data_IF_820120511894
#
_entry.id   IF_820120511894
#
_cell.length_a   1.000
_cell.length_b   1.000
_cell.length_c   1.000
_cell.angle_alpha   90.00
_cell.angle_beta   90.00
_cell.angle_gamma   90.00
#
_symmetry.space_group_name_H-M   'P 1'
#
loop_
_entity.id
_entity.type
_entity.pdbx_description
1 polymer ?
#
# COMPACT_ATOMS: atom_id res chain seq x y z
N UNK A 1 -63.51 -35.69 -12.23
CA UNK A 1 -63.10 -34.99 -12.99
C UNK A 1 -62.55 -33.84 -12.37
N UNK A 2 -62.70 -33.12 -11.11
CA UNK A 2 -62.59 -32.43 -10.38
C UNK A 2 -61.03 -32.75 -9.68
N UNK A 3 -61.09 -33.94 -9.30
CA UNK A 3 -59.91 -34.82 -8.52
C UNK A 3 -58.70 -35.00 -9.68
N UNK A 4 -58.70 -34.92 -11.15
CA UNK A 4 -57.59 -35.08 -11.86
C UNK A 4 -57.01 -33.66 -11.96
N UNK A 5 -57.68 -32.92 -12.52
CA UNK A 5 -57.09 -31.18 -12.24
C UNK A 5 -56.32 -30.68 -10.92
N UNK A 6 -56.61 -31.30 -9.59
CA UNK A 6 -56.06 -31.11 -8.31
C UNK A 6 -54.43 -31.58 -7.99
N UNK A 7 -54.43 -32.76 -8.98
CA UNK A 7 -53.77 -33.72 -8.91
C UNK A 7 -52.24 -33.68 -10.22
N UNK A 8 -53.16 -32.64 -10.94
CA UNK A 8 -52.53 -32.26 -12.33
C UNK A 8 -51.33 -30.88 -11.71
N UNK A 9 -52.15 -29.58 -11.13
CA UNK A 9 -51.91 -28.75 -10.39
C UNK A 9 -50.51 -28.74 -9.53
N UNK A 10 -50.76 -29.77 -8.50
CA UNK A 10 -49.84 -30.16 -7.61
C UNK A 10 -48.68 -30.91 -8.33
N UNK A 11 -48.13 -31.80 -9.38
CA UNK A 11 -47.41 -32.15 -10.11
C UNK A 11 -47.28 -30.61 -10.51
N UNK A 12 -47.53 -29.84 -11.17
CA UNK A 12 -46.68 -28.80 -11.95
C UNK A 12 -45.95 -27.82 -10.83
N UNK A 13 -46.47 -27.59 -9.71
CA UNK A 13 -45.96 -26.60 -8.47
C UNK A 13 -44.64 -27.36 -8.05
N UNK A 14 -44.63 -28.67 -7.85
CA UNK A 14 -43.52 -29.55 -7.87
C UNK A 14 -42.48 -29.38 -8.67
N UNK A 15 -42.64 -29.25 -10.09
CA UNK A 15 -41.48 -29.18 -10.88
C UNK A 15 -40.99 -27.54 -11.29
N UNK A 16 -41.54 -26.81 -10.66
CA UNK A 16 -41.07 -25.62 -10.64
C UNK A 16 -39.98 -25.17 -9.39
N UNK A 17 -40.39 -26.04 -8.30
CA UNK A 17 -39.29 -25.52 -6.87
C UNK A 17 -37.86 -26.32 -7.48
N UNK A 18 -37.59 -26.61 -8.55
CA UNK A 18 -36.19 -27.63 -8.68
C UNK A 18 -34.96 -26.70 -9.62
N UNK A 19 -36.13 -25.86 -10.28
CA UNK A 19 -35.22 -25.12 -11.35
C UNK A 19 -34.65 -23.48 -10.34
N UNK A 20 -34.68 -23.45 -9.34
CA UNK A 20 -34.03 -22.27 -8.68
C UNK A 20 -32.89 -22.43 -8.26
N UNK A 21 -32.71 -23.37 -8.06
CA UNK A 21 -30.86 -23.37 -7.90
C UNK A 21 -30.23 -23.04 -9.12
N UNK A 22 -30.43 -22.05 -9.63
CA UNK A 22 -29.49 -21.30 -10.05
C UNK A 22 -27.99 -21.15 -9.87
N UNK A 23 -27.57 -21.19 -10.45
CA UNK A 23 -26.20 -21.77 -10.48
C UNK A 23 -25.83 -20.68 -9.17
N UNK A 24 -25.01 -20.82 -8.24
CA UNK A 24 -24.18 -20.31 -7.32
C UNK A 24 -23.28 -19.41 -7.72
N UNK A 25 -23.75 -17.91 -7.67
CA UNK A 25 -22.42 -16.64 -8.28
C UNK A 25 -21.38 -17.38 -7.95
N UNK A 26 -20.22 -17.83 -8.68
CA UNK A 26 -18.83 -18.02 -7.90
C UNK A 26 -18.46 -16.35 -7.49
N UNK A 27 -18.98 -16.51 -5.85
CA UNK A 27 -17.53 -15.08 -6.22
C UNK A 27 -15.94 -15.51 -6.20
N UNK A 28 -15.78 -14.46 -7.05
CA UNK A 28 -14.65 -14.52 -7.57
C UNK A 28 -14.12 -14.00 -5.89
N UNK A 29 -12.82 -15.10 -5.95
CA UNK A 29 -12.03 -14.88 -5.06
C UNK A 29 -11.42 -13.35 -4.95
N UNK A 30 -10.88 -13.19 -4.19
CA UNK A 30 -10.47 -11.60 -3.74
C UNK A 30 -8.93 -12.13 -3.96
N UNK A 31 -8.56 -10.82 -5.18
CA UNK A 31 -7.24 -11.14 -5.62
C UNK A 31 -6.23 -10.29 -4.50
N UNK A 32 -6.90 -10.28 -3.37
CA UNK A 32 -5.92 -9.47 -2.09
C UNK A 32 -4.26 -10.69 -1.72
N UNK A 33 -3.42 -10.58 -2.17
CA UNK A 33 -2.13 -11.35 -2.05
C UNK A 33 -1.27 -10.41 -0.64
N UNK A 34 -0.58 -11.16 -0.13
CA UNK A 34 0.65 -10.33 0.58
C UNK A 34 1.57 -10.03 -0.12
N UNK A 35 2.43 -8.66 0.00
CA UNK A 35 3.22 -8.61 -1.11
C UNK A 35 4.68 -8.09 0.08
N UNK A 36 5.59 -8.21 -0.45
CA UNK A 36 6.71 -7.99 0.45
C UNK A 36 6.81 -6.25 0.43
N UNK A 37 6.83 -5.56 1.50
CA UNK A 37 7.32 -4.33 1.98
C UNK A 37 8.44 -4.10 3.16
N UNK A 38 9.10 -2.68 3.10
CA UNK A 38 9.47 -2.35 4.08
C UNK A 38 8.90 -1.22 4.96
N UNK A 39 8.92 -2.42 6.57
CA UNK A 39 8.04 -1.43 7.65
C UNK A 39 9.58 -0.70 7.66
N UNK A 40 9.57 0.75 7.97
CA UNK A 40 10.07 1.78 9.00
C UNK A 40 9.19 2.19 9.71
N UNK A 41 10.36 2.00 11.07
CA UNK A 41 9.27 2.59 12.23
C UNK A 41 11.01 3.39 13.57
N UNK A 42 10.05 3.68 14.90
CA UNK A 42 11.11 4.51 15.82
C UNK A 42 11.94 5.43 14.68
N UNK A 43 11.28 5.95 14.06
CA UNK A 43 11.70 7.23 13.68
C UNK A 43 12.07 8.55 14.17
N UNK A 44 13.01 8.82 14.72
CA UNK A 44 13.80 9.71 16.02
C UNK A 44 14.11 10.96 15.00
N UNK A 45 13.66 11.99 15.32
CA UNK A 45 13.72 13.40 14.40
C UNK A 45 12.61 14.67 14.97
N UNK A 46 12.70 15.47 14.77
CA UNK A 46 11.79 16.63 14.89
C UNK A 46 10.73 16.60 13.36
N UNK A 47 9.14 16.51 13.37
CA UNK A 47 8.53 16.27 12.45
C UNK A 47 8.39 14.71 11.80
N UNK A 48 9.03 13.87 12.48
CA UNK A 48 9.39 13.01 11.66
C UNK A 48 7.96 12.17 11.63
N UNK A 49 7.82 11.08 10.74
CA UNK A 49 6.66 10.27 10.67
C UNK A 49 6.51 9.36 11.57
N UNK A 50 5.47 8.89 12.21
CA UNK A 50 5.52 7.92 12.99
C UNK A 50 5.71 6.67 12.45
N UNK A 51 5.93 6.13 11.18
CA UNK A 51 5.85 4.97 10.54
C UNK A 51 5.56 5.03 8.81
N UNK A 52 6.59 4.05 8.09
CA UNK A 52 6.86 4.40 6.76
C UNK A 52 6.38 2.71 6.28
N UNK A 53 5.55 2.48 5.09
CA UNK A 53 5.50 1.51 4.62
C UNK A 53 5.91 1.21 3.03
N UNK A 54 7.15 0.98 2.43
CA UNK A 54 7.51 0.77 1.17
C UNK A 54 7.13 -0.60 0.16
N UNK A 55 6.39 -0.34 -0.98
CA UNK A 55 6.34 -1.66 -1.50
C UNK A 55 7.30 -1.89 -1.95
N UNK A 56 7.68 -3.07 -1.85
CA UNK A 56 8.83 -3.13 -2.99
C UNK A 56 8.23 -4.07 -4.50
N UNK A 57 7.14 -4.49 -4.95
CA UNK A 57 6.61 -4.61 -6.29
C UNK A 57 5.38 -3.56 -6.83
N UNK A 58 5.11 -2.35 -6.25
CA UNK A 58 4.46 -1.72 -6.58
C UNK A 58 5.46 -0.03 -6.49
N UNK A 59 5.01 1.37 -7.07
CA UNK A 59 5.47 2.11 -6.96
C UNK A 59 4.69 3.23 -5.46
N UNK A 60 4.74 2.36 -4.12
CA UNK A 60 4.09 3.18 -3.37
C UNK A 60 4.51 3.21 -2.38
N UNK A 61 4.38 4.16 -1.69
CA UNK A 61 4.50 4.41 -0.22
C UNK A 61 3.63 4.89 0.62
N UNK A 62 3.20 4.42 1.58
CA UNK A 62 2.47 5.19 3.22
C UNK A 62 3.05 5.24 3.88
N UNK A 63 3.10 6.48 4.01
CA UNK A 63 3.24 7.54 5.53
C UNK A 63 2.34 7.65 6.42
N UNK A 64 2.82 7.07 7.57
CA UNK A 64 2.22 7.60 9.00
C UNK A 64 2.30 8.41 9.74
N UNK A 65 1.58 9.71 9.80
CA UNK A 65 1.52 11.02 11.05
C UNK A 65 1.27 9.76 12.22
N UNK A 66 0.71 9.05 12.37
CA UNK A 66 0.07 8.57 13.92
C UNK A 66 -0.40 7.17 13.21
N UNK A 67 -0.42 6.41 14.72
CA UNK A 67 -1.11 5.02 14.13
C UNK A 67 -2.43 4.65 13.44
N UNK A 68 -3.36 5.83 13.47
CA UNK A 68 -4.73 5.60 12.70
C UNK A 68 -4.54 6.36 11.20
N UNK A 69 -3.08 7.65 10.96
CA UNK A 69 -3.62 8.52 9.83
C UNK A 69 -2.49 8.16 8.98
N UNK A 70 -2.98 7.39 7.68
CA UNK A 70 -2.43 6.88 6.52
C UNK A 70 -2.04 8.07 5.36
N UNK A 71 -1.48 8.19 4.81
CA UNK A 71 -1.17 8.64 3.50
C UNK A 71 -0.44 7.99 2.56
N UNK A 72 -1.00 7.79 1.36
CA UNK A 72 -0.33 7.18 0.26
C UNK A 72 0.35 8.02 -0.78
N UNK A 73 1.80 7.95 -0.89
CA UNK A 73 1.98 8.80 -1.89
C UNK A 73 2.56 7.88 -3.22
N UNK A 74 2.95 8.07 -4.55
CA UNK A 74 3.52 7.10 -5.48
C UNK A 74 5.05 7.80 -5.52
N UNK A 75 5.95 6.34 -6.10
CA UNK A 75 7.34 6.66 -5.77
C UNK A 75 7.91 6.54 -7.25
N UNK A 76 8.90 7.33 -7.35
CA UNK A 76 10.19 6.70 -8.31
C UNK A 76 11.20 6.70 -8.67
N UNK A 77 11.91 6.59 -9.25
CA UNK A 77 13.49 5.47 -9.11
C UNK A 77 14.09 4.66 -8.16
N UNK A 78 13.36 3.80 -7.88
CA UNK A 78 13.21 2.80 -6.77
C UNK A 78 14.07 2.02 -7.39
N UNK A 79 15.40 1.96 -6.24
CA UNK A 79 16.21 0.56 -6.30
C UNK A 79 16.39 0.28 -4.65
N UNK A 80 16.68 -0.85 -5.04
CA UNK A 80 16.81 -1.80 -3.95
C UNK A 80 18.28 -2.46 -4.28
N UNK A 81 19.48 -2.17 -3.58
CA UNK A 81 20.86 -2.67 -3.70
C UNK A 81 21.51 -3.73 -2.16
N UNK A 82 20.03 -3.78 -1.39
CA UNK A 82 20.24 -4.65 -0.04
C UNK A 82 20.90 -5.51 -0.61
N UNK A 83 22.00 -6.92 0.45
CA UNK A 83 22.40 -7.71 0.66
C UNK A 83 21.98 -8.19 1.64
N UNK A 84 22.85 -9.43 1.80
CA UNK A 84 22.30 -10.65 2.87
C UNK A 84 23.09 -9.67 4.48
N UNK A 85 23.38 -8.74 4.36
CA UNK A 85 24.14 -7.65 5.75
C UNK A 85 23.38 -6.16 5.58
N UNK A 86 23.32 -5.84 5.22
CA UNK A 86 22.85 -4.59 4.85
C UNK A 86 21.82 -4.05 3.78
N UNK A 87 20.68 -3.37 4.85
CA UNK A 87 19.41 -2.90 3.61
C UNK A 87 19.81 -1.56 2.78
N UNK A 88 19.63 -1.48 1.17
CA UNK A 88 20.28 -0.17 0.86
C UNK A 88 18.95 0.42 -0.17
N UNK A 89 17.97 0.82 0.07
CA UNK A 89 17.04 1.76 -0.73
C UNK A 89 16.71 2.73 -0.93
N UNK A 90 16.98 3.01 -2.10
CA UNK A 90 16.35 4.65 -2.52
C UNK A 90 15.45 4.80 -3.40
N UNK A 91 14.88 5.29 -3.20
CA UNK A 91 13.49 5.66 -4.04
C UNK A 91 13.09 7.56 -4.01
N UNK A 92 12.19 8.03 -4.60
CA UNK A 92 11.63 9.21 -4.85
C UNK A 92 10.36 9.71 -4.37
N UNK A 93 9.87 10.40 -3.18
CA UNK A 93 8.29 10.22 -2.88
C UNK A 93 7.79 11.20 -4.12
N UNK A 94 7.11 11.18 -4.60
CA UNK A 94 6.39 12.59 -5.81
C UNK A 94 4.97 12.48 -4.88
N UNK A 95 5.12 13.97 -4.73
CA UNK A 95 3.84 14.85 -3.75
C UNK A 95 3.05 15.95 -4.69
N UNK A 96 1.79 15.75 -5.10
CA UNK A 96 1.46 16.86 -6.21
C UNK A 96 0.67 18.28 -5.36
N UNK A 97 1.20 18.78 -5.63
CA UNK A 97 0.88 19.98 -5.05
C UNK A 97 0.06 21.13 -6.02
N UNK A 98 -1.21 21.53 -5.64
CA UNK A 98 -2.04 22.47 -6.42
C UNK A 98 -1.10 24.06 -6.12
N UNK A 99 -0.78 24.72 -7.39
CA UNK A 99 -0.11 26.14 -7.43
C UNK A 99 -1.58 27.25 -7.23
N UNK A 100 -1.25 28.57 -7.34
CA UNK A 100 -2.41 29.13 -7.03
C UNK A 100 -3.06 29.52 -8.02
N UNK A 101 -2.55 28.75 -9.38
CA UNK A 101 -3.70 29.17 -10.45
C UNK A 101 -4.01 28.13 -11.04
N UNK A 102 -4.16 26.51 -10.11
CA UNK A 102 -4.96 25.66 -9.94
C UNK A 102 -4.57 24.58 -10.77
N UNK A 103 -3.21 24.86 -11.47
CA UNK A 103 -2.39 23.83 -11.82
C UNK A 103 -1.85 22.83 -10.77
N UNK A 104 -1.32 21.50 -11.18
CA UNK A 104 -0.78 20.81 -10.08
C UNK A 104 0.97 21.02 -10.80
N UNK A 105 1.93 20.20 -9.95
CA UNK A 105 2.99 20.18 -10.24
C UNK A 105 3.44 18.85 -9.09
N UNK A 106 4.30 17.84 -9.90
CA UNK A 106 4.76 17.23 -9.36
C UNK A 106 6.06 17.79 -8.29
N UNK A 107 6.29 17.77 -6.86
CA UNK A 107 7.32 18.14 -6.00
C UNK A 107 7.94 16.54 -5.75
N UNK A 108 9.18 16.71 -5.72
CA UNK A 108 10.06 15.46 -5.20
C UNK A 108 10.87 15.13 -4.13
N UNK A 109 10.91 14.44 -3.74
CA UNK A 109 11.56 14.03 -2.25
C UNK A 109 12.26 12.84 -2.45
N UNK A 110 13.59 12.67 -2.61
CA UNK A 110 15.00 12.07 -2.53
C UNK A 110 14.89 11.17 -0.95
N UNK A 111 14.48 9.71 -1.21
CA UNK A 111 14.61 8.89 -0.18
C UNK A 111 16.23 8.04 -0.05
N UNK A 112 16.70 8.10 0.53
CA UNK A 112 17.68 7.36 0.81
C UNK A 112 18.01 6.15 2.25
N UNK A 113 17.50 4.85 2.41
CA UNK A 113 17.45 3.76 3.76
C UNK A 113 18.18 3.37 3.70
N UNK A 114 19.23 3.00 4.87
CA UNK A 114 20.02 2.45 4.84
C UNK A 114 20.22 1.64 6.49
N UNK A 115 20.11 0.54 6.37
CA UNK A 115 19.96 -0.48 7.75
C UNK A 115 20.73 -1.74 7.58
N UNK A 116 21.45 -2.40 8.78
CA UNK A 116 21.68 -3.67 9.32
C UNK A 116 20.56 -4.72 8.84
N UNK A 117 20.76 -5.67 8.10
CA UNK A 117 19.85 -6.96 8.47
C UNK A 117 19.20 -7.54 9.38
N UNK A 118 20.69 -8.07 10.10
CA UNK A 118 19.95 -8.77 11.46
C UNK A 118 19.34 -7.68 12.85
N UNK A 119 20.00 -6.36 12.89
CA UNK A 119 19.55 -5.50 13.90
C UNK A 119 18.33 -4.55 13.66
N UNK A 120 18.25 -4.26 11.68
CA UNK A 120 17.12 -3.45 11.68
C UNK A 120 17.43 -2.20 11.85
N UNK A 121 18.87 -1.93 12.46
CA UNK A 121 18.96 -0.52 13.35
C UNK A 121 19.64 0.25 11.80
N UNK A 122 19.74 1.53 11.57
CA UNK A 122 19.57 2.16 10.40
C UNK A 122 19.28 3.64 10.36
N UNK A 123 19.66 4.44 9.24
CA UNK A 123 19.11 5.70 9.50
C UNK A 123 18.74 5.90 7.83
N UNK A 124 17.11 7.11 7.74
CA UNK A 124 17.04 7.47 6.45
C UNK A 124 17.11 8.98 6.47
N UNK A 125 17.49 8.92 4.94
CA UNK A 125 17.98 10.38 4.55
C UNK A 125 17.11 11.08 3.53
N UNK A 126 16.12 12.39 3.86
CA UNK A 126 15.34 12.96 2.99
C UNK A 126 15.80 14.12 2.55
N UNK A 127 15.86 14.03 0.84
CA UNK A 127 16.75 15.44 0.79
C UNK A 127 15.16 16.52 0.11
N UNK A 128 15.10 17.00 0.18
CA UNK A 128 14.10 18.56 -0.47
C UNK A 128 14.33 19.41 -1.35
N UNK A 129 13.62 20.04 -1.79
CA UNK A 129 14.28 21.18 -2.57
C UNK A 129 13.34 22.55 -1.98
N UNK A 130 14.26 23.61 -1.18
CA UNK A 130 13.45 24.51 -0.63
C UNK A 130 12.89 25.54 -1.70
N UNK A 131 11.83 26.17 -1.41
CA UNK A 131 11.39 27.47 -2.62
C UNK A 131 12.08 28.46 -3.12
N UNK A 132 13.51 28.22 -2.82
CA UNK A 132 14.84 29.05 -2.95
C UNK A 132 15.53 28.61 -4.09
N UNK A 133 15.22 27.14 -4.47
CA UNK A 133 15.96 25.93 -5.09
C UNK A 133 17.37 25.55 -4.78
N UNK A 134 17.67 26.02 -3.14
CA UNK A 134 18.53 25.36 -2.69
C UNK A 134 17.83 23.37 -2.25
N UNK A 135 18.42 22.57 -1.75
CA UNK A 135 18.28 21.55 -1.23
C UNK A 135 19.25 21.33 -0.06
N UNK A 136 17.95 20.61 1.36
CA UNK A 136 17.60 20.30 2.42
C UNK A 136 18.13 18.75 2.50
N UNK A 137 19.06 18.36 3.21
CA UNK A 137 18.60 17.10 3.82
C UNK A 137 18.72 16.79 5.23
N UNK A 138 17.79 16.05 5.50
CA UNK A 138 17.42 15.88 7.01
C UNK A 138 17.47 14.21 7.01
N UNK A 139 18.36 14.02 8.34
CA UNK A 139 18.67 12.10 8.49
C UNK A 139 18.31 12.17 9.96
N UNK A 140 17.80 10.79 9.98
CA UNK A 140 16.53 10.36 11.05
C UNK A 140 17.27 9.26 10.48
N UNK A 141 17.18 8.29 12.51
CA UNK A 141 17.73 7.29 12.67
C UNK A 141 16.37 6.10 12.84
N UNK A 142 16.45 5.07 12.63
CA UNK A 142 15.41 3.79 11.78
C UNK A 142 15.52 2.71 12.93
N UNK A 143 14.26 2.02 12.75
CA UNK A 143 14.77 0.45 12.43
C UNK A 143 13.57 0.20 11.21
N UNK A 144 14.17 -0.45 10.83
CA UNK A 144 13.50 -1.00 9.51
C UNK A 144 13.41 -3.02 9.37
N UNK A 145 12.42 -3.54 9.06
CA UNK A 145 11.99 -4.34 9.01
C UNK A 145 11.27 -5.08 7.91
N UNK A 146 11.65 -6.12 7.20
CA UNK A 146 11.15 -7.11 5.76
C UNK A 146 9.99 -7.46 6.46
N UNK A 147 8.42 -7.16 6.07
CA UNK A 147 7.74 -7.89 6.12
C UNK A 147 6.73 -8.00 5.30
N UNK A 148 5.04 -8.82 5.20
CA UNK A 148 4.17 -8.40 4.55
C UNK A 148 3.11 -7.91 5.02
N UNK A 149 2.54 -7.55 3.80
CA UNK A 149 0.94 -6.52 4.00
C UNK A 149 0.10 -7.19 2.57
N UNK A 150 -1.31 -6.58 3.07
CA UNK A 150 -2.20 -7.05 2.07
C UNK A 150 -2.20 -5.50 0.92
N UNK A 151 -3.02 -6.07 -0.60
CA UNK A 151 -2.33 -5.28 -1.50
C UNK A 151 -3.79 -4.88 -1.59
#
# INVERSE_FOLDING_TARGET
MKNTIIKFCCLFTLIFSVIGCGEEAEFQASDIELVPIYYVTDIVGSEAPHSIEVYKEKPLLIEFSSKVQAKSFAISNYQDLSDGTAFNITFDKVVLMEQEDGSFIDVVNSYVINADVLTGDGSIEITWQNSDNTFTTETYTIKLVETERYN
#
